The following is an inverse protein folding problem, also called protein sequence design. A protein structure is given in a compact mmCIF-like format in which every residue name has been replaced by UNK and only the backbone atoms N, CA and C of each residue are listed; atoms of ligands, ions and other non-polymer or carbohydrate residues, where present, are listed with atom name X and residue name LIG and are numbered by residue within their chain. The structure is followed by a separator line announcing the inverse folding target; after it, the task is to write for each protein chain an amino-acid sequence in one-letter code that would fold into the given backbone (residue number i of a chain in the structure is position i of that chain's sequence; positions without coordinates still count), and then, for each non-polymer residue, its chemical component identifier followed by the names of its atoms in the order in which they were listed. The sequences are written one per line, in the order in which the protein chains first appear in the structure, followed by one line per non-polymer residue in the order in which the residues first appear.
data_IF_664784575506
#
_entry.id   IF_664784575506
#
_cell.length_a   1.000
_cell.length_b   1.000
_cell.length_c   1.000
_cell.angle_alpha   90.00
_cell.angle_beta   90.00
_cell.angle_gamma   90.00
#
_symmetry.space_group_name_H-M   'P 1'
#
loop_
_entity.id
_entity.type
_entity.pdbx_description
1 polymer ?
#
# COMPACT_ATOMS: atom_id res chain seq x y z
N UNK A 1 78.33 27.26 -21.86
CA UNK A 1 77.93 26.79 -20.12
C UNK A 1 77.39 27.79 -19.33
N UNK A 2 76.10 27.88 -19.25
CA UNK A 2 74.77 27.83 -18.22
C UNK A 2 73.76 27.23 -19.11
N UNK A 3 72.68 26.95 -17.83
CA UNK A 3 71.63 26.24 -18.04
C UNK A 3 70.18 27.12 -18.19
N UNK A 4 69.62 27.03 -19.59
CA UNK A 4 68.09 26.46 -19.29
C UNK A 4 67.16 26.72 -17.79
N UNK A 5 66.14 27.71 -17.79
CA UNK A 5 64.82 27.23 -16.73
C UNK A 5 63.66 27.78 -17.76
N UNK A 6 62.73 27.18 -18.37
CA UNK A 6 61.53 26.90 -19.23
C UNK A 6 60.58 27.34 -17.75
N UNK A 7 60.16 28.43 -17.47
CA UNK A 7 58.87 28.29 -16.23
C UNK A 7 57.40 27.97 -17.08
N UNK A 8 57.00 26.66 -16.88
CA UNK A 8 55.99 26.19 -16.99
C UNK A 8 54.80 26.63 -16.13
N UNK A 9 53.83 27.40 -16.08
CA UNK A 9 52.79 27.77 -16.13
C UNK A 9 51.72 26.91 -15.87
N UNK A 10 51.44 26.02 -15.05
CA UNK A 10 50.57 25.09 -14.71
C UNK A 10 49.38 25.78 -14.05
N UNK A 11 48.39 25.90 -15.09
CA UNK A 11 47.38 26.90 -14.84
C UNK A 11 46.42 25.41 -14.33
N UNK A 12 46.53 25.00 -13.28
CA UNK A 12 45.44 24.16 -13.13
C UNK A 12 43.69 24.76 -13.03
N UNK A 13 43.61 24.23 -13.97
CA UNK A 13 41.97 23.87 -14.71
C UNK A 13 41.05 23.38 -13.32
N UNK A 14 40.45 24.01 -12.66
CA UNK A 14 39.50 23.40 -11.72
C UNK A 14 38.26 23.07 -12.43
N UNK A 15 38.09 21.65 -12.78
CA UNK A 15 36.77 21.47 -13.45
C UNK A 15 36.13 20.92 -12.01
N UNK A 16 35.21 21.98 -11.96
CA UNK A 16 34.05 21.89 -11.04
C UNK A 16 33.35 21.58 -11.98
N UNK A 17 33.03 19.63 -11.39
CA UNK A 17 31.62 19.29 -12.49
C UNK A 17 30.78 19.52 -11.20
N UNK A 18 29.75 20.46 -11.60
CA UNK A 18 28.35 20.64 -11.30
C UNK A 18 27.46 19.04 -11.14
N UNK A 19 27.69 18.74 -10.38
CA UNK A 19 26.58 17.42 -10.11
C UNK A 19 25.61 17.82 -9.99
N UNK A 20 24.44 17.75 -11.21
CA UNK A 20 23.10 18.12 -11.49
C UNK A 20 22.56 17.48 -10.31
N UNK A 21 22.00 17.38 -8.97
CA UNK A 21 21.38 16.78 -8.63
C UNK A 21 19.71 17.06 -9.25
N UNK A 22 19.62 15.83 -10.04
CA UNK A 22 18.20 15.93 -10.71
C UNK A 22 17.17 15.50 -9.43
N UNK A 23 16.49 16.06 -9.46
CA UNK A 23 15.06 16.21 -8.47
C UNK A 23 14.36 15.48 -9.01
N UNK A 24 14.22 13.78 -8.99
CA UNK A 24 13.81 13.21 -9.60
C UNK A 24 12.52 13.06 -9.10
N UNK A 25 11.26 13.36 -9.61
CA UNK A 25 9.71 13.29 -8.89
C UNK A 25 9.57 11.67 -8.50
N UNK A 26 9.07 11.62 -7.42
CA UNK A 26 9.10 10.31 -6.56
C UNK A 26 7.59 9.63 -7.67
N UNK A 27 7.87 8.20 -8.76
CA UNK A 27 7.48 7.77 -9.37
C UNK A 27 6.02 7.56 -9.10
N UNK A 28 5.13 7.55 -10.18
CA UNK A 28 3.29 7.64 -9.10
C UNK A 28 3.26 6.63 -10.37
N UNK A 29 2.72 5.50 -9.32
CA UNK A 29 1.86 3.95 -10.05
C UNK A 29 0.60 4.09 -10.02
N UNK A 30 -0.38 4.71 -11.03
CA UNK A 30 -1.71 4.67 -10.98
C UNK A 30 -2.48 3.83 -11.04
N UNK A 31 -3.08 3.48 -10.07
CA UNK A 31 -3.67 1.54 -9.91
C UNK A 31 -4.67 0.87 -10.99
N UNK A 32 -5.11 2.28 -11.68
CA UNK A 32 -5.82 2.09 -12.65
C UNK A 32 -5.51 1.61 -14.34
N UNK A 33 -3.89 2.52 -14.28
CA UNK A 33 -3.29 1.77 -15.43
C UNK A 33 -2.61 0.13 -15.55
N UNK A 34 -3.11 -0.24 -14.40
CA UNK A 34 -2.85 -1.72 -14.01
C UNK A 34 -4.14 -2.76 -13.93
N UNK A 35 -4.93 -1.82 -14.37
CA UNK A 35 -6.22 -2.64 -14.35
C UNK A 35 -7.13 -2.33 -13.59
N UNK A 36 -6.72 -1.36 -12.37
CA UNK A 36 -8.13 -1.21 -11.39
C UNK A 36 -9.66 -0.64 -12.28
N UNK A 37 -10.64 -1.05 -12.13
CA UNK A 37 -11.47 0.04 -12.77
C UNK A 37 -11.88 1.07 -11.93
N UNK A 38 -12.14 1.36 -10.20
CA UNK A 38 -12.31 2.01 -9.58
C UNK A 38 -13.98 2.23 -9.07
N UNK A 39 -14.33 0.96 -9.54
CA UNK A 39 -16.43 0.15 -9.26
C UNK A 39 -16.19 -0.70 -7.72
N UNK A 40 -16.89 -0.46 -6.87
CA UNK A 40 -17.00 -1.13 -6.02
C UNK A 40 -16.88 -2.80 -6.02
N UNK A 41 -17.99 -3.02 -6.96
CA UNK A 41 -18.38 -4.39 -7.34
C UNK A 41 -17.39 -5.37 -8.06
N UNK A 42 -16.19 -4.70 -8.90
CA UNK A 42 -15.34 -5.00 -9.31
C UNK A 42 -13.91 -5.58 -8.32
N UNK A 43 -13.01 -6.75 -8.18
CA UNK A 43 -12.10 -6.82 -7.43
C UNK A 43 -10.72 -6.44 -8.02
N UNK A 44 -10.62 -5.42 -7.48
CA UNK A 44 -8.99 -4.90 -7.96
C UNK A 44 -7.95 -5.36 -7.35
N UNK A 45 -7.64 -6.31 -6.45
CA UNK A 45 -6.58 -7.28 -6.08
C UNK A 45 -5.71 -7.39 -6.68
N UNK A 46 -5.49 -8.06 -8.22
CA UNK A 46 -4.14 -8.53 -8.91
C UNK A 46 -3.73 -6.95 -9.42
N UNK A 47 -4.53 -5.93 -9.75
CA UNK A 47 -4.52 -4.92 -10.52
C UNK A 47 -3.26 -3.73 -9.66
N UNK A 48 -4.30 -3.84 -8.46
CA UNK A 48 -3.23 -3.43 -7.15
C UNK A 48 -2.14 -3.76 -6.94
N UNK A 49 -1.92 -5.40 -6.74
CA UNK A 49 -0.94 -6.29 -6.29
C UNK A 49 0.22 -5.88 -7.60
N UNK A 50 0.14 -5.45 -8.83
CA UNK A 50 1.04 -5.39 -9.87
C UNK A 50 1.22 -3.69 -9.99
N UNK A 51 0.71 -2.82 -9.66
CA UNK A 51 0.91 -1.27 -9.34
C UNK A 51 2.06 -1.52 -7.86
N UNK A 52 1.81 -2.20 -6.86
CA UNK A 52 2.64 -2.47 -5.96
C UNK A 52 4.00 -3.24 -6.17
N UNK A 53 4.15 -4.17 -7.44
CA UNK A 53 5.45 -4.82 -7.85
C UNK A 53 6.13 -4.37 -8.51
N UNK A 54 5.15 -3.54 -8.94
CA UNK A 54 6.24 -2.11 -10.63
C UNK A 54 6.85 -0.84 -9.81
N UNK A 55 6.06 -0.62 -8.52
CA UNK A 55 6.55 0.42 -7.80
C UNK A 55 7.58 -0.05 -6.78
N UNK A 56 7.68 -1.28 -6.07
CA UNK A 56 9.19 -1.52 -5.97
C UNK A 56 10.07 -1.99 -6.41
N UNK A 57 9.76 -2.76 -7.72
CA UNK A 57 11.25 -2.76 -8.60
C UNK A 57 11.70 -1.41 -9.50
N UNK A 58 10.74 -0.19 -9.36
CA UNK A 58 11.38 0.88 -9.76
C UNK A 58 12.63 1.70 -8.75
N UNK A 59 12.56 0.53 -7.39
CA UNK A 59 13.28 1.28 -6.56
C UNK A 59 12.25 2.16 -5.45
N UNK A 60 11.17 2.29 -5.46
CA UNK A 60 10.41 2.84 -4.64
C UNK A 60 9.39 4.18 -5.11
N UNK A 61 8.38 4.77 -4.68
CA UNK A 61 7.64 5.49 -5.28
C UNK A 61 6.29 5.50 -4.31
N UNK A 62 5.42 5.84 -5.05
CA UNK A 62 3.76 6.28 -4.68
C UNK A 62 3.01 5.25 -5.18
N UNK A 63 2.24 4.11 -5.28
CA UNK A 63 1.24 3.55 -5.56
C UNK A 63 -0.25 4.53 -5.24
N UNK A 64 -0.80 4.86 -6.12
CA UNK A 64 -2.06 6.09 -6.33
C UNK A 64 -3.29 5.95 -6.47
N UNK A 65 -4.11 5.74 -5.43
CA UNK A 65 -5.74 5.53 -5.79
C UNK A 65 -5.96 7.15 -6.13
N UNK A 66 -6.48 6.91 -7.78
CA UNK A 66 -7.67 7.97 -7.91
C UNK A 66 -9.03 8.08 -7.22
N UNK A 67 -9.83 9.17 -7.50
CA UNK A 67 -11.13 9.00 -7.06
C UNK A 67 -11.82 7.88 -7.61
N UNK A 68 -12.48 6.46 -7.14
CA UNK A 68 -13.33 5.59 -7.04
C UNK A 68 -13.38 4.30 -5.72
N UNK A 69 -13.93 3.55 -6.16
CA UNK A 69 -14.11 2.55 -4.83
C UNK A 69 -13.21 1.17 -5.57
N UNK A 70 -12.64 0.60 -4.77
CA UNK A 70 -11.62 -0.10 -4.68
C UNK A 70 -11.49 -1.22 -4.04
N UNK A 71 -12.35 -3.17 -4.75
CA UNK A 71 -12.58 -3.67 -3.33
C UNK A 71 -11.10 -4.50 -3.49
N UNK A 72 -10.55 -5.15 -2.47
CA UNK A 72 -9.52 -5.89 -2.61
C UNK A 72 -9.53 -7.05 -1.27
N UNK A 73 -8.60 -8.10 -1.70
CA UNK A 73 -8.45 -9.08 -0.68
C UNK A 73 -6.99 -8.51 -0.19
N UNK A 74 -6.21 -9.62 -0.73
CA UNK A 74 -4.96 -9.53 0.19
C UNK A 74 -3.99 -8.78 -1.02
N UNK A 75 -3.49 -7.96 -0.20
CA UNK A 75 -2.27 -6.61 -0.61
C UNK A 75 -0.73 -7.02 0.31
N UNK A 76 0.13 -7.34 -0.59
CA UNK A 76 1.88 -7.36 0.39
C UNK A 76 2.04 -6.25 -0.39
N UNK A 77 2.42 -5.43 0.38
CA UNK A 77 3.19 -4.43 0.67
C UNK A 77 4.43 -4.26 0.88
N UNK A 78 5.28 -4.04 -0.41
CA UNK A 78 6.62 -3.60 -0.29
C UNK A 78 7.49 -3.13 0.04
N UNK A 79 9.25 -2.82 0.22
CA UNK A 79 9.97 -1.93 0.61
C UNK A 79 9.98 -1.01 -0.04
N UNK A 80 10.00 0.55 0.30
CA UNK A 80 9.93 1.82 -0.38
C UNK A 80 8.65 2.21 -1.25
N UNK A 81 7.39 1.13 -0.67
CA UNK A 81 6.45 1.65 -1.35
C UNK A 81 5.34 2.67 -0.71
N UNK A 82 4.59 3.80 -0.44
CA UNK A 82 3.68 4.14 -0.25
C UNK A 82 2.37 4.34 -1.00
N UNK A 83 1.67 3.46 -0.24
CA UNK A 83 0.03 3.71 -0.97
C UNK A 83 -0.45 5.04 -0.67
N UNK A 84 -1.02 6.02 -1.73
CA UNK A 84 -1.40 7.49 -1.62
C UNK A 84 -2.84 7.06 -2.11
N UNK A 85 -3.73 7.17 -0.91
CA UNK A 85 -5.25 6.94 -1.29
C UNK A 85 -5.31 8.23 -1.45
N UNK A 86 -6.16 8.60 -2.20
CA UNK A 86 -6.37 10.10 -2.44
C UNK A 86 -7.56 10.48 -1.83
N UNK A 87 -8.40 11.76 -1.79
CA UNK A 87 -9.70 12.02 -1.50
C UNK A 87 -10.98 11.74 -2.41
N UNK A 88 -12.10 11.14 -2.20
CA UNK A 88 -12.67 10.49 -2.95
C UNK A 88 -12.23 9.03 -3.34
N UNK A 89 -10.93 8.16 -3.15
CA UNK A 89 -10.98 7.34 -3.27
C UNK A 89 -11.11 6.25 -1.96
N UNK A 90 -11.90 5.18 -1.88
CA UNK A 90 -12.07 4.13 -1.13
C UNK A 90 -11.35 2.96 -1.33
N UNK A 91 -10.48 2.58 -0.36
CA UNK A 91 -10.69 0.61 -0.13
C UNK A 91 -11.25 -0.15 0.36
N UNK A 92 -11.78 -0.71 -0.11
CA UNK A 92 -12.42 -1.57 0.55
C UNK A 92 -12.20 -3.12 0.61
N UNK A 93 -12.05 -3.88 2.15
CA UNK A 93 -11.88 -4.93 2.54
C UNK A 93 -13.01 -5.64 1.66
N UNK A 94 -12.84 -7.09 0.87
CA UNK A 94 -13.41 -7.80 0.16
C UNK A 94 -13.98 -8.29 1.44
N UNK A 95 -15.68 -8.90 1.27
CA UNK A 95 -15.96 -9.82 2.27
C UNK A 95 -16.04 -11.61 1.85
N UNK A 96 -15.73 -11.59 0.91
CA UNK A 96 -14.97 -12.91 0.90
C UNK A 96 -13.88 -13.48 0.81
N UNK A 97 -13.89 -14.90 1.71
CA UNK A 97 -12.42 -14.52 2.22
C UNK A 97 -11.93 -15.72 0.95
N UNK A 98 -12.37 -16.08 -0.05
CA UNK A 98 -11.57 -16.89 -1.02
C UNK A 98 -10.53 -15.79 -1.90
N UNK A 99 -10.50 -14.11 -1.61
CA UNK A 99 -9.93 -12.78 -2.44
C UNK A 99 -8.71 -12.83 -1.19
N UNK A 100 -8.48 -13.67 -0.10
CA UNK A 100 -7.49 -13.18 0.84
C UNK A 100 -6.47 -14.08 0.64
N UNK A 101 -5.06 -14.48 0.44
CA UNK A 101 -3.94 -15.09 0.31
C UNK A 101 -3.47 -15.08 1.69
N UNK A 102 -3.52 -16.28 2.39
CA UNK A 102 -3.11 -16.25 3.66
C UNK A 102 -1.54 -16.50 3.38
N UNK A 103 -0.80 -15.52 4.39
CA UNK A 103 0.54 -14.86 4.61
C UNK A 103 1.49 -15.52 5.86
N UNK A 104 1.82 -16.54 5.76
CA UNK A 104 2.70 -17.31 6.77
C UNK A 104 1.85 -17.95 7.82
N UNK A 105 2.60 -18.30 8.48
CA UNK A 105 1.85 -19.62 9.61
C UNK A 105 0.70 -19.03 10.66
N UNK A 106 0.21 -18.35 11.08
CA UNK A 106 0.14 -17.15 12.05
C UNK A 106 -1.49 -16.77 11.76
N UNK A 107 -1.88 -16.88 9.98
CA UNK A 107 -2.94 -16.17 9.89
C UNK A 107 -4.02 -16.83 9.02
N UNK A 108 -4.82 -17.42 9.60
CA UNK A 108 -6.29 -18.28 9.23
C UNK A 108 -7.15 -17.01 9.27
N UNK A 109 -6.91 -15.68 9.07
CA UNK A 109 -7.28 -14.42 9.14
C UNK A 109 -7.40 -13.75 8.12
N UNK A 110 -8.27 -13.03 7.23
CA UNK A 110 -8.40 -11.91 6.57
C UNK A 110 -7.69 -10.71 6.79
N UNK A 111 -6.70 -10.63 6.35
CA UNK A 111 -5.57 -9.58 6.10
C UNK A 111 -5.66 -8.90 5.07
N UNK A 112 -6.26 -7.39 4.59
CA UNK A 112 -6.56 -6.52 3.61
C UNK A 112 -5.16 -5.81 3.05
N UNK A 113 -3.82 -5.56 4.33
CA UNK A 113 -2.81 -5.06 4.19
C UNK A 113 -1.87 -5.60 4.73
N UNK A 114 -0.90 -6.73 4.12
CA UNK A 114 0.29 -6.78 4.63
C UNK A 114 1.77 -6.91 4.57
N UNK A 115 1.92 -6.66 5.75
CA UNK A 115 3.77 -5.84 5.63
C UNK A 115 4.76 -7.39 6.04
N UNK A 116 5.68 -7.70 5.27
CA UNK A 116 6.45 -8.65 6.18
C UNK A 116 7.88 -8.64 5.67
N UNK A 117 8.86 -8.43 7.03
CA UNK A 117 10.32 -7.75 6.29
C UNK A 117 10.27 -6.41 5.52
N UNK A 118 9.57 -5.77 5.30
CA UNK A 118 9.60 -4.21 4.29
C UNK A 118 9.63 -3.17 5.65
N UNK A 119 10.49 -2.34 4.79
CA UNK A 119 11.10 -0.89 5.39
C UNK A 119 10.85 0.43 4.67
N UNK A 120 10.94 1.35 5.11
CA UNK A 120 10.39 2.38 4.48
C UNK A 120 9.32 2.58 3.87
N UNK A 121 8.15 2.01 4.57
CA UNK A 121 6.28 1.78 3.43
C UNK A 121 5.88 2.99 4.32
N UNK A 122 4.81 3.32 3.42
CA UNK A 122 3.77 4.51 4.06
C UNK A 122 2.33 4.26 3.58
N UNK A 123 1.06 4.38 4.08
CA UNK A 123 -0.09 4.64 3.32
C UNK A 123 -0.54 5.82 3.84
N UNK A 124 -0.83 7.05 3.09
CA UNK A 124 -0.71 8.41 3.12
C UNK A 124 -1.95 8.89 2.27
N UNK A 125 -2.98 10.02 2.70
CA UNK A 125 -3.66 10.63 2.04
C UNK A 125 -5.01 10.64 2.56
N UNK A 126 -6.13 11.26 2.03
CA UNK A 126 -6.91 11.80 2.55
C UNK A 126 -8.43 10.79 2.25
N UNK A 127 -8.13 9.83 1.21
CA UNK A 127 -9.22 8.85 0.85
C UNK A 127 -9.81 7.99 2.51
N UNK A 128 -10.57 7.05 2.15
CA UNK A 128 -10.68 5.80 3.13
C UNK A 128 -10.40 4.08 2.75
N UNK A 129 -10.00 3.97 3.69
CA UNK A 129 -9.95 2.09 3.93
C UNK A 129 -11.07 2.11 5.19
N UNK A 130 -12.00 0.94 4.16
CA UNK A 130 -13.25 0.52 4.80
C UNK A 130 -13.31 -1.23 5.08
N UNK A 131 -12.98 -1.25 5.98
CA UNK A 131 -13.16 -3.07 6.54
C UNK A 131 -14.44 -3.78 6.50
N UNK A 132 -15.41 -3.08 5.75
CA UNK A 132 -16.61 -3.79 5.65
C UNK A 132 -17.24 -4.83 6.34
N UNK A 133 -16.51 -4.46 8.14
CA UNK A 133 -16.87 -5.51 8.92
C UNK A 133 -18.95 -5.30 9.13
N UNK A 134 -19.01 -7.06 9.31
CA UNK A 134 -20.28 -7.14 10.10
C UNK A 134 -20.12 -6.97 11.69
N UNK A 135 -21.42 -7.16 12.24
CA UNK A 135 -21.66 -8.10 13.39
C UNK A 135 -22.44 -9.32 13.05
N UNK A 136 -22.28 -10.44 13.16
CA UNK A 136 -22.83 -11.42 13.28
C UNK A 136 -23.16 -12.53 14.73
N UNK A 137 -23.92 -12.19 15.32
CA UNK A 137 -24.30 -12.54 16.82
C UNK A 137 -23.65 -14.64 16.24
N UNK A 138 -22.70 -14.35 17.35
CA UNK A 138 -22.36 -16.20 17.06
C UNK A 138 -23.27 -16.50 18.44
N UNK A 139 -24.06 -17.37 18.35
CA UNK A 139 -24.54 -18.22 19.63
C UNK A 139 -23.58 -18.82 20.53
N UNK A 140 -23.75 -18.03 22.17
CA UNK A 140 -22.86 -18.18 23.17
C UNK A 140 -22.66 -19.69 23.21
N UNK A 141 -21.39 -20.59 23.44
CA UNK A 141 -21.09 -22.08 23.54
C UNK A 141 -21.91 -22.59 24.76
N UNK A 142 -22.09 -21.73 25.32
CA UNK A 142 -23.15 -22.35 26.51
C UNK A 142 -23.73 -21.26 27.57
N UNK A 143 -25.06 -21.56 26.94
CA UNK A 143 -26.13 -20.29 27.70
C UNK A 143 -27.05 -20.80 29.22
N UNK A 144 -26.93 -20.27 30.21
CA UNK A 144 -28.18 -20.52 31.11
C UNK A 144 -29.09 -19.54 30.91
N UNK A 145 -30.21 -19.77 31.30
CA UNK A 145 -32.01 -19.25 31.05
C UNK A 145 -31.60 -17.79 31.17
N UNK A 146 -31.10 -17.42 32.26
CA UNK A 146 -30.92 -15.69 32.01
C UNK A 146 -30.71 -14.94 31.28
N UNK A 147 -29.28 -15.61 30.58
CA UNK A 147 -28.14 -15.27 29.27
C UNK A 147 -29.18 -15.43 27.90
N UNK A 148 -29.69 -16.49 27.65
CA UNK A 148 -30.48 -16.38 27.00
C UNK A 148 -32.04 -15.22 26.64
N UNK A 149 -32.31 -15.21 27.72
CA UNK A 149 -33.80 -14.07 27.58
C UNK A 149 -33.20 -12.75 27.22
N UNK A 150 -31.83 -12.61 27.94
CA UNK A 150 -30.80 -11.12 27.71
C UNK A 150 -30.15 -11.00 26.37
N UNK A 151 -29.91 -12.48 25.79
CA UNK A 151 -29.44 -12.52 24.68
C UNK A 151 -30.33 -11.71 23.13
N UNK A 152 -31.05 -12.65 23.82
CA UNK A 152 -32.74 -12.33 22.28
C UNK A 152 -32.99 -10.71 22.88
N UNK A 153 -33.37 -10.49 23.42
CA UNK A 153 -33.21 -8.99 24.00
C UNK A 153 -32.78 -8.01 23.04
N UNK A 154 -30.96 -8.15 22.95
CA UNK A 154 -29.74 -7.39 22.44
C UNK A 154 -29.94 -7.55 20.71
N UNK A 155 -30.40 -8.86 20.54
CA UNK A 155 -30.64 -8.90 19.08
C UNK A 155 -32.15 -8.31 18.44
N UNK A 156 -32.86 -8.40 19.18
CA UNK A 156 -34.39 -7.35 19.07
C UNK A 156 -33.71 -5.86 18.72
N UNK A 157 -32.83 -5.80 19.32
CA UNK A 157 -32.47 -3.98 19.67
C UNK A 157 -31.63 -3.47 18.44
N UNK A 158 -30.80 -4.19 17.84
CA UNK A 158 -29.99 -4.23 17.13
C UNK A 158 -29.01 -3.72 17.33
#
# INVERSE_FOLDING_TARGET
MTHLRIGFLLFTWLFIAAETFSQSASPFFNVKDYGATGEKTAIATQAIQQAIDACHQAGGGTVYFPGGDYTSGSLRLKSFVTLHISAGATLYASQDTADYTIFGSHSRRPILIYADSAERIGIVGKGKIHGQARRTYEPLKEVDKFISEITAEAEKAG
#
